data_IF_545866252102
#
_entry.id   IF_545866252102
#
_cell.length_a   1.000
_cell.length_b   1.000
_cell.length_c   1.000
_cell.angle_alpha   90.00
_cell.angle_beta   90.00
_cell.angle_gamma   90.00
#
_symmetry.space_group_name_H-M   'P 1'
#
loop_
_entity.id
_entity.type
_entity.pdbx_description
1 polymer ?
#
# COMPACT_ATOMS: atom_id res chain seq x y z
N UNK A 1 -21.28 -9.49 -16.18
CA UNK A 1 -20.84 -11.37 -16.32
C UNK A 1 -20.93 -11.67 -14.16
N UNK A 2 -20.01 -11.08 -13.81
CA UNK A 2 -20.09 -11.53 -12.49
C UNK A 2 -21.71 -11.96 -11.63
N UNK A 3 -22.66 -11.39 -12.39
CA UNK A 3 -23.97 -11.22 -11.70
C UNK A 3 -24.25 -10.56 -10.15
N UNK A 4 -23.00 -8.92 -10.40
CA UNK A 4 -23.71 -8.58 -9.34
C UNK A 4 -24.09 -7.02 -9.64
N UNK A 5 -25.58 -6.32 -8.97
CA UNK A 5 -25.69 -5.27 -9.72
C UNK A 5 -24.69 -3.62 -8.91
N UNK A 6 -23.63 -4.31 -8.37
CA UNK A 6 -22.72 -3.04 -7.55
C UNK A 6 -21.66 -3.70 -7.09
N UNK A 7 -20.38 -3.58 -8.12
CA UNK A 7 -19.21 -4.00 -7.45
C UNK A 7 -18.99 -2.80 -6.41
N UNK A 8 -18.66 -3.12 -5.40
CA UNK A 8 -17.99 -2.06 -3.97
C UNK A 8 -16.53 -2.41 -4.12
N UNK A 9 -16.02 -3.17 -4.25
CA UNK A 9 -14.52 -3.73 -4.53
C UNK A 9 -13.76 -4.65 -5.37
N UNK A 10 -12.65 -4.63 -5.09
CA UNK A 10 -12.32 -6.22 -5.77
C UNK A 10 -10.70 -6.02 -5.37
N UNK A 11 -9.90 -7.00 -5.40
CA UNK A 11 -8.60 -7.65 -4.85
C UNK A 11 -7.60 -8.91 -5.55
N UNK A 12 -6.81 -8.06 -6.61
CA UNK A 12 -5.89 -9.57 -7.43
C UNK A 12 -4.51 -9.75 -6.61
N UNK A 13 -4.36 -11.34 -7.04
CA UNK A 13 -3.26 -11.71 -6.66
C UNK A 13 -2.86 -12.89 -7.15
N UNK A 14 -1.88 -13.29 -7.42
CA UNK A 14 -1.32 -14.78 -7.42
C UNK A 14 -2.24 -15.05 -8.98
N UNK A 15 -2.55 -14.89 -10.26
CA UNK A 15 -3.32 -14.81 -11.29
C UNK A 15 -4.71 -14.77 -10.94
N UNK A 16 -4.98 -14.78 -9.76
CA UNK A 16 -6.57 -14.56 -9.25
C UNK A 16 -7.47 -13.52 -9.28
N UNK A 17 -8.20 -12.90 -9.70
CA UNK A 17 -9.29 -11.79 -9.78
C UNK A 17 -10.81 -12.17 -8.56
N UNK A 18 -10.48 -11.36 -7.34
CA UNK A 18 -11.96 -11.33 -6.26
C UNK A 18 -12.69 -9.87 -6.77
N UNK A 19 -13.72 -10.33 -7.01
CA UNK A 19 -15.02 -9.06 -6.93
C UNK A 19 -16.05 -9.47 -5.83
N UNK A 20 -16.21 -8.06 -5.15
CA UNK A 20 -16.58 -8.05 -3.63
C UNK A 20 -18.07 -6.90 -4.27
N UNK A 21 -18.97 -7.70 -3.51
CA UNK A 21 -20.26 -5.89 -4.60
C UNK A 21 -21.65 -6.95 -3.90
N UNK A 22 -22.95 -6.52 -4.46
CA UNK A 22 -24.33 -6.72 -4.22
C UNK A 22 -24.85 -7.39 -5.20
N UNK A 23 -25.47 -8.38 -4.96
CA UNK A 23 -26.60 -9.00 -5.81
C UNK A 23 -27.85 -8.94 -4.90
N UNK A 24 -28.72 -8.20 -5.67
CA UNK A 24 -30.47 -6.86 -4.76
C UNK A 24 -30.07 -7.09 -3.78
N UNK A 25 -29.84 -7.16 -2.24
CA UNK A 25 -29.77 -6.34 -0.78
C UNK A 25 -28.57 -7.73 -0.44
N UNK A 26 -28.10 -8.81 -1.19
CA UNK A 26 -27.18 -9.85 -0.55
C UNK A 26 -25.68 -9.24 -0.95
N UNK A 27 -24.88 -9.20 -0.10
CA UNK A 27 -23.13 -9.10 -0.35
C UNK A 27 -22.33 -10.25 -0.42
N UNK A 28 -21.95 -10.08 -2.03
CA UNK A 28 -21.39 -11.03 -2.53
C UNK A 28 -19.70 -10.70 -2.95
N UNK A 29 -19.31 -11.81 -2.94
CA UNK A 29 -17.67 -11.75 -3.33
C UNK A 29 -18.09 -13.40 -4.27
N UNK A 30 -17.23 -12.79 -5.74
CA UNK A 30 -17.10 -13.73 -6.98
C UNK A 30 -15.69 -14.08 -7.32
N UNK A 31 -14.98 -14.94 -7.26
CA UNK A 31 -13.56 -15.00 -7.98
C UNK A 31 -13.43 -15.56 -9.53
N UNK A 32 -12.30 -15.17 -9.41
CA UNK A 32 -11.89 -15.44 -11.40
C UNK A 32 -10.77 -16.27 -11.25
N UNK A 33 -10.16 -17.02 -11.68
CA UNK A 33 -8.87 -17.12 -12.16
C UNK A 33 -9.05 -16.12 -13.83
N UNK A 34 -7.95 -15.44 -13.25
CA UNK A 34 -7.44 -14.35 -14.31
C UNK A 34 -5.91 -14.37 -14.64
N UNK A 35 -5.25 -15.83 -15.00
CA UNK A 35 -4.22 -16.10 -15.06
C UNK A 35 -4.01 -16.17 -17.14
N UNK A 36 -4.74 -15.99 -17.45
CA UNK A 36 -5.22 -15.75 -19.18
C UNK A 36 -6.37 -14.29 -19.03
N UNK A 37 -6.01 -13.61 -20.57
CA UNK A 37 -6.28 -13.08 -21.25
C UNK A 37 -8.14 -12.75 -21.08
N UNK A 38 -8.77 -13.91 -21.22
CA UNK A 38 -10.15 -14.68 -20.70
C UNK A 38 -10.42 -15.06 -19.52
N UNK A 39 -11.03 -14.12 -18.41
CA UNK A 39 -10.60 -14.66 -16.75
C UNK A 39 -12.23 -15.46 -17.06
N UNK A 40 -11.90 -16.61 -16.08
CA UNK A 40 -12.99 -17.51 -15.64
C UNK A 40 -13.29 -17.91 -14.33
N UNK A 41 -14.89 -17.92 -14.19
CA UNK A 41 -15.32 -17.90 -12.78
C UNK A 41 -14.77 -18.81 -12.20
N UNK A 42 -14.61 -18.98 -11.04
CA UNK A 42 -14.16 -19.98 -10.14
C UNK A 42 -15.26 -20.46 -8.84
N UNK A 43 -15.39 -19.32 -8.63
CA UNK A 43 -16.82 -19.77 -7.63
C UNK A 43 -17.44 -18.14 -6.71
N UNK A 44 -18.41 -18.04 -6.05
CA UNK A 44 -19.19 -17.05 -6.17
C UNK A 44 -20.17 -17.44 -4.90
N UNK A 45 -19.65 -16.50 -3.62
CA UNK A 45 -20.46 -16.80 -2.15
C UNK A 45 -21.35 -15.22 -1.72
N UNK A 46 -21.70 -16.27 -1.08
CA UNK A 46 -22.59 -14.74 -0.26
C UNK A 46 -21.70 -14.50 0.97
N UNK A 47 -21.31 -13.11 1.58
CA UNK A 47 -20.79 -12.69 2.25
C UNK A 47 -21.86 -11.72 3.45
N UNK A 48 -20.73 -11.38 4.53
CA UNK A 48 -21.82 -10.96 5.27
C UNK A 48 -21.09 -9.28 4.74
N UNK A 49 -22.28 -8.23 5.46
CA UNK A 49 -22.31 -6.55 5.12
C UNK A 49 -21.44 -6.14 5.27
N UNK A 50 -19.94 -6.70 6.30
CA UNK A 50 -19.33 -5.97 6.95
C UNK A 50 -17.96 -5.16 5.75
N UNK A 51 -17.85 -3.68 6.23
CA UNK A 51 -17.02 -2.99 4.96
C UNK A 51 -15.64 -3.84 5.24
N UNK A 52 -14.66 -3.59 4.00
CA UNK A 52 -13.27 -3.89 3.89
C UNK A 52 -12.97 -5.39 3.05
N UNK A 53 -11.90 -5.16 2.51
CA UNK A 53 -11.59 -6.60 1.78
C UNK A 53 -10.31 -6.89 1.39
N UNK A 54 -9.03 -8.06 2.07
CA UNK A 54 -7.98 -7.46 1.92
C UNK A 54 -7.56 -9.12 2.10
N UNK A 55 -6.33 -9.33 1.34
CA UNK A 55 -5.73 -10.66 1.72
C UNK A 55 -5.05 -10.82 2.94
N UNK A 56 -4.95 -11.98 3.09
CA UNK A 56 -5.24 -12.77 4.50
C UNK A 56 -4.73 -14.19 4.30
N UNK A 57 -2.77 -14.26 4.44
CA UNK A 57 -2.14 -15.51 4.56
C UNK A 57 -2.35 -16.27 3.73
N UNK A 58 -3.13 -15.91 2.19
CA UNK A 58 -3.26 -16.74 0.97
C UNK A 58 -4.66 -17.02 1.04
N UNK A 59 -5.42 -16.47 2.08
CA UNK A 59 -7.33 -16.24 2.24
C UNK A 59 -7.32 -14.80 1.46
N UNK A 60 -8.58 -15.00 1.47
CA UNK A 60 -9.74 -13.92 0.80
C UNK A 60 -10.38 -13.17 2.16
N UNK A 61 -10.37 -11.86 2.81
CA UNK A 61 -10.96 -11.65 4.15
C UNK A 61 -12.13 -10.93 3.72
N UNK A 62 -13.26 -10.70 3.75
CA UNK A 62 -14.54 -9.92 3.09
C UNK A 62 -15.24 -9.41 4.13
N UNK A 63 -15.23 -8.46 4.65
CA UNK A 63 -15.87 -8.13 6.06
C UNK A 63 -15.56 -8.96 7.14
N UNK A 64 -15.76 -9.87 7.96
CA UNK A 64 -15.68 -10.99 8.86
C UNK A 64 -15.73 -12.39 8.24
N UNK A 65 -15.72 -12.45 6.66
CA UNK A 65 -15.72 -13.89 6.04
C UNK A 65 -14.84 -13.87 5.48
N UNK A 66 -13.97 -15.64 5.77
CA UNK A 66 -12.97 -15.50 5.54
C UNK A 66 -13.09 -16.44 4.58
N UNK A 67 -12.68 -16.47 3.05
CA UNK A 67 -12.74 -17.02 1.79
C UNK A 67 -11.48 -17.77 1.31
N UNK A 68 -11.49 -18.81 0.79
CA UNK A 68 -10.39 -20.23 0.26
C UNK A 68 -10.47 -19.48 -0.68
N UNK A 69 -9.50 -18.78 -1.65
CA UNK A 69 -9.16 -18.13 -3.24
C UNK A 69 -9.42 -19.84 -4.06
N UNK A 70 -8.84 -20.85 -3.89
CA UNK A 70 -8.72 -22.16 -4.38
C UNK A 70 -10.50 -22.78 -4.84
N UNK A 71 -11.33 -22.55 -3.78
CA UNK A 71 -12.70 -23.23 -4.03
C UNK A 71 -13.58 -22.32 -3.37
N UNK A 72 -13.22 -21.18 -2.65
CA UNK A 72 -14.48 -20.58 -1.92
C UNK A 72 -15.07 -21.09 -0.90
N UNK A 73 -14.67 -22.13 -0.24
CA UNK A 73 -14.75 -22.20 0.87
C UNK A 73 -14.62 -21.27 2.03
N UNK A 74 -15.82 -21.11 2.57
CA UNK A 74 -15.81 -19.88 3.71
C UNK A 74 -15.52 -20.51 5.22
N UNK A 75 -15.22 -20.06 5.82
CA UNK A 75 -15.20 -19.93 7.45
C UNK A 75 -15.60 -18.57 7.89
N UNK A 76 -16.30 -18.76 8.71
CA UNK A 76 -17.52 -17.50 9.65
C UNK A 76 -16.68 -17.78 10.90
N UNK A 77 -16.50 -16.65 11.90
CA UNK A 77 -16.40 -16.77 13.47
C UNK A 77 -15.44 -15.75 13.76
N UNK A 78 -14.61 -14.56 12.82
CA UNK A 78 -14.30 -13.74 13.43
C UNK A 78 -15.07 -12.99 14.60
N UNK A 79 -14.43 -12.48 15.87
CA UNK A 79 -14.93 -11.30 16.85
C UNK A 79 -15.85 -10.16 15.92
N UNK A 80 -17.02 -10.19 15.50
CA UNK A 80 -17.66 -8.95 15.54
C UNK A 80 -17.43 -8.00 16.34
N UNK A 81 -17.95 -7.01 15.82
CA UNK A 81 -17.56 -5.91 16.88
C UNK A 81 -18.96 -5.49 18.12
N UNK A 82 -19.71 -6.60 18.30
CA UNK A 82 -20.58 -7.29 18.70
C UNK A 82 -19.76 -8.26 20.18
N UNK A 83 -19.17 -9.58 19.48
CA UNK A 83 -18.77 -10.65 20.09
C UNK A 83 -17.68 -10.15 21.02
N UNK A 84 -17.57 -9.70 21.99
CA UNK A 84 -17.00 -9.80 23.42
C UNK A 84 -17.60 -8.89 24.88
N UNK A 85 -17.87 -9.64 25.83
CA UNK A 85 -18.32 -9.30 26.89
C UNK A 85 -19.78 -9.39 27.64
N UNK A 86 -20.93 -10.33 27.25
CA UNK A 86 -21.68 -11.08 28.31
C UNK A 86 -22.13 -12.61 27.15
N UNK A 87 -22.17 -14.03 28.21
CA UNK A 87 -22.32 -14.91 27.23
C UNK A 87 -23.95 -15.05 26.67
N UNK A 88 -24.38 -14.64 25.77
CA UNK A 88 -25.64 -14.59 25.15
C UNK A 88 -25.36 -14.65 23.58
N UNK A 89 -25.29 -15.43 22.94
CA UNK A 89 -25.23 -15.66 21.43
C UNK A 89 -26.08 -14.77 20.45
N UNK A 90 -26.77 -13.64 21.24
CA UNK A 90 -28.47 -12.80 19.87
C UNK A 90 -28.48 -11.65 20.70
N UNK A 91 -27.29 -10.87 21.99
CA UNK A 91 -27.79 -9.18 22.02
C UNK A 91 -26.90 -8.66 20.95
N UNK A 92 -27.65 -7.56 20.50
CA UNK A 92 -26.91 -6.76 19.69
C UNK A 92 -26.78 -5.19 20.78
N UNK A 93 -25.64 -4.87 20.69
CA UNK A 93 -24.80 -3.68 21.60
C UNK A 93 -24.21 -2.70 20.43
N UNK A 94 -24.18 -1.24 20.10
CA UNK A 94 -24.19 -0.14 19.47
C UNK A 94 -22.50 -0.54 19.15
N UNK A 95 -21.82 -0.92 18.04
CA UNK A 95 -20.68 -0.38 17.53
C UNK A 95 -19.47 0.47 17.93
N UNK A 96 -19.07 -0.14 19.18
CA UNK A 96 -18.08 0.75 19.90
C UNK A 96 -16.62 -0.42 19.55
N UNK A 97 -16.41 -1.37 18.62
CA UNK A 97 -14.88 -1.43 18.74
C UNK A 97 -14.28 -0.82 17.47
N UNK A 98 -13.20 -1.64 17.20
CA UNK A 98 -12.46 -1.18 15.87
C UNK A 98 -11.47 -2.31 15.63
N UNK A 99 -11.31 -2.94 14.39
CA UNK A 99 -10.82 -3.64 14.05
C UNK A 99 -9.84 -3.44 12.71
N UNK A 100 -8.79 -3.73 12.82
CA UNK A 100 -7.74 -3.59 11.81
C UNK A 100 -7.89 -4.53 10.24
N UNK A 101 -7.29 -3.95 9.58
CA UNK A 101 -6.52 -4.82 8.23
C UNK A 101 -6.15 -6.21 9.14
N UNK A 102 -5.92 -7.57 8.08
CA UNK A 102 -5.43 -8.32 8.49
C UNK A 102 -3.87 -7.46 8.30
N UNK A 103 -2.59 -8.24 9.17
CA UNK A 103 -1.49 -7.79 9.32
C UNK A 103 -0.67 -9.27 9.54
N UNK A 104 0.16 -8.99 8.69
CA UNK A 104 1.08 -10.39 8.20
C UNK A 104 -0.12 -11.80 9.03
N UNK A 105 0.20 -12.91 10.27
CA UNK A 105 -0.46 -13.70 10.23
C UNK A 105 -1.85 -13.36 11.14
N UNK A 106 -2.27 -12.23 11.72
CA UNK A 106 -3.34 -11.84 12.30
C UNK A 106 -4.39 -10.35 12.39
N UNK A 107 -4.94 -10.26 12.81
CA UNK A 107 -5.72 -8.34 12.63
C UNK A 107 -6.13 -8.46 14.39
N UNK A 108 -5.80 -7.27 14.73
CA UNK A 108 -6.18 -6.94 15.61
C UNK A 108 -7.57 -5.91 16.01
N UNK A 109 -8.16 -6.93 16.95
CA UNK A 109 -9.95 -5.95 17.20
C UNK A 109 -9.49 -5.61 19.20
N UNK A 110 -9.66 -4.48 19.07
CA UNK A 110 -9.88 -3.22 20.16
C UNK A 110 -11.31 -3.01 20.44
N UNK A 111 -11.92 -3.89 21.35
CA UNK A 111 -13.13 -3.97 21.55
C UNK A 111 -13.62 -2.63 22.32
N UNK A 112 -13.07 -2.08 22.96
CA UNK A 112 -12.98 -0.90 23.55
C UNK A 112 -12.04 0.58 23.22
N UNK A 113 -11.97 1.66 22.16
CA UNK A 113 -10.30 2.24 21.86
C UNK A 113 -10.83 3.08 23.10
N UNK A 114 -11.89 3.38 23.80
CA UNK A 114 -10.93 3.91 25.27
C UNK A 114 -10.20 3.46 26.33
N UNK A 115 -10.48 2.28 26.91
CA UNK A 115 -8.84 1.79 27.25
C UNK A 115 -7.72 1.19 26.92
N UNK A 116 -7.78 1.53 24.81
CA UNK A 116 -6.59 1.02 23.93
C UNK A 116 -6.28 -0.59 24.19
N UNK A 117 -7.22 -1.34 24.81
CA UNK A 117 -6.90 -2.93 24.67
C UNK A 117 -7.28 -3.77 23.59
N UNK A 118 -6.59 -4.20 22.84
CA UNK A 118 -6.84 -4.99 21.69
C UNK A 118 -6.81 -6.02 21.90
N UNK A 119 -7.16 -6.82 20.89
CA UNK A 119 -6.66 -8.81 21.66
C UNK A 119 -5.98 -8.87 19.57
N UNK A 120 -5.40 -9.51 19.66
CA UNK A 120 -4.48 -10.38 18.20
C UNK A 120 -5.33 -11.72 18.02
N UNK A 121 -6.25 -12.10 16.76
CA UNK A 121 -6.72 -13.42 16.35
C UNK A 121 -6.09 -13.49 15.09
N UNK A 122 -6.06 -14.75 15.27
CA UNK A 122 -5.36 -15.82 13.74
C UNK A 122 -6.72 -15.91 12.84
N UNK A 123 -6.07 -16.36 11.49
CA UNK A 123 -7.26 -16.80 10.68
C UNK A 123 -8.31 -17.52 10.82
N UNK A 124 -7.91 -18.33 11.98
CA UNK A 124 -9.31 -19.37 12.57
C UNK A 124 -10.39 -19.13 13.67
N UNK A 125 -10.05 -17.41 13.56
CA UNK A 125 -10.68 -16.62 14.71
C UNK A 125 -10.15 -17.65 16.32
N UNK A 126 -8.79 -17.56 16.26
CA UNK A 126 -8.23 -18.33 17.72
C UNK A 126 -8.10 -16.80 18.22
N UNK A 127 -7.81 -16.31 19.27
CA UNK A 127 -7.43 -15.62 20.14
C UNK A 127 -5.56 -15.79 20.26
N UNK A 128 -4.66 -15.28 20.20
CA UNK A 128 -3.24 -15.29 20.11
C UNK A 128 -2.63 -14.68 21.27
N UNK A 129 -3.57 -13.28 21.33
CA UNK A 129 -2.66 -12.72 22.33
C UNK A 129 -3.04 -11.27 22.80
N UNK A 130 -2.67 -10.32 23.80
CA UNK A 130 -3.61 -9.29 24.43
C UNK A 130 -2.52 -8.10 23.69
N UNK A 131 -3.08 -6.66 22.84
CA UNK A 131 -2.06 -5.93 22.78
C UNK A 131 -2.68 -4.40 23.45
N UNK A 132 -2.41 -3.99 24.18
CA UNK A 132 -2.37 -2.99 24.83
C UNK A 132 -1.68 -1.83 23.71
N UNK A 133 -3.12 -0.54 23.37
CA UNK A 133 -2.27 0.29 22.48
C UNK A 133 -3.08 1.70 23.05
N UNK A 134 -3.00 1.35 24.78
CA UNK A 134 -3.64 2.67 25.54
C UNK A 134 -2.52 3.63 25.12
N UNK A 135 -0.83 3.35 24.79
CA UNK A 135 0.37 4.54 24.58
C UNK A 135 0.36 4.58 23.25
N UNK A 136 -0.48 4.74 22.54
CA UNK A 136 -0.44 5.20 21.24
C UNK A 136 0.15 4.42 20.35
N UNK A 137 0.20 3.47 20.02
CA UNK A 137 0.78 2.40 18.73
C UNK A 137 0.24 1.57 18.22
N UNK A 138 0.59 1.73 16.90
CA UNK A 138 -0.39 0.59 15.83
C UNK A 138 0.40 0.36 15.14
N UNK A 139 0.50 -0.99 14.70
CA UNK A 139 1.45 -1.73 13.65
C UNK A 139 0.63 -1.12 12.06
N UNK A 140 2.09 -0.36 11.57
CA UNK A 140 1.08 0.11 9.96
C UNK A 140 0.95 -1.06 9.11
N UNK A 141 0.32 -0.92 7.71
CA UNK A 141 0.11 -1.73 6.71
C UNK A 141 1.65 -2.45 6.23
N UNK A 142 2.62 -2.25 6.84
CA UNK A 142 3.70 -2.96 6.32
C UNK A 142 4.25 -4.44 6.65
N UNK A 143 3.73 -5.35 5.63
CA UNK A 143 4.32 -6.38 5.87
C UNK A 143 5.47 -7.00 6.74
N UNK A 144 5.29 -8.20 7.87
CA UNK A 144 6.59 -7.82 8.78
C UNK A 144 7.55 -8.91 7.85
N UNK A 145 8.94 -8.63 9.05
CA UNK A 145 9.85 -9.52 8.80
C UNK A 145 10.18 -9.98 9.75
N UNK A 146 10.45 -11.81 9.80
CA UNK A 146 10.79 -12.39 10.65
C UNK A 146 9.57 -12.35 12.28
N UNK A 147 8.24 -11.56 11.41
CA UNK A 147 6.94 -11.92 12.13
C UNK A 147 6.97 -10.72 13.15
N UNK A 148 8.21 -9.81 13.17
CA UNK A 148 8.30 -8.32 13.60
C UNK A 148 7.67 -7.28 12.38
N UNK A 149 7.21 -6.43 13.28
CA UNK A 149 6.21 -5.11 12.35
C UNK A 149 6.51 -3.76 13.63
N UNK A 150 6.89 -2.70 12.61
CA UNK A 150 7.63 -1.39 13.50
C UNK A 150 5.93 -0.75 13.95
N UNK A 151 6.23 -0.65 15.03
CA UNK A 151 5.05 0.35 15.87
C UNK A 151 5.00 1.60 15.57
N UNK A 152 4.34 2.70 15.33
CA UNK A 152 4.28 4.26 15.23
C UNK A 152 3.64 4.56 15.91
N UNK A 153 3.46 5.78 16.20
CA UNK A 153 2.89 7.07 17.53
C UNK A 153 1.34 7.26 16.71
N UNK A 154 0.62 6.49 17.01
CA UNK A 154 -0.58 7.35 16.43
C UNK A 154 -1.39 7.84 17.25
N UNK A 155 -1.40 9.70 17.47
CA UNK A 155 -2.53 10.33 18.12
C UNK A 155 -3.91 10.63 18.15
N UNK A 156 -4.18 9.78 19.14
CA UNK A 156 -5.70 9.76 19.22
C UNK A 156 -6.26 10.98 18.98
N UNK A 157 -5.80 12.02 19.03
CA UNK A 157 -6.35 13.27 19.33
C UNK A 157 -7.23 14.32 18.59
N UNK A 158 -7.27 13.76 17.23
CA UNK A 158 -8.35 14.36 16.61
C UNK A 158 -8.79 12.98 15.51
N UNK A 159 -9.98 13.73 14.61
CA UNK A 159 -11.33 12.80 14.45
C UNK A 159 -10.63 11.01 13.76
N UNK A 160 -11.55 10.33 13.99
CA UNK A 160 -11.68 8.94 13.67
C UNK A 160 -11.49 8.73 11.82
N UNK A 161 -11.04 9.65 11.13
CA UNK A 161 -10.80 9.85 9.95
C UNK A 161 -9.10 10.10 9.53
N UNK A 162 -8.50 10.04 10.89
CA UNK A 162 -6.89 10.61 10.75
C UNK A 162 -6.22 11.05 9.90
N UNK A 163 -5.51 12.31 9.16
CA UNK A 163 -4.64 12.25 8.14
C UNK A 163 -3.51 11.13 8.39
N UNK A 164 -2.68 10.65 7.52
CA UNK A 164 -1.67 10.05 7.72
C UNK A 164 -0.17 10.60 8.17
N UNK A 165 0.13 11.76 8.74
CA UNK A 165 0.79 12.58 8.58
C UNK A 165 1.96 13.16 10.08
N UNK A 166 2.04 12.23 10.72
CA UNK A 166 2.67 12.27 12.10
C UNK A 166 3.37 10.99 13.00
N UNK A 167 4.44 9.92 12.70
CA UNK A 167 4.80 9.18 13.16
C UNK A 167 5.77 8.58 13.62
N UNK A 168 5.73 9.12 14.78
CA UNK A 168 7.41 8.86 15.59
C UNK A 168 7.14 7.08 15.66
N UNK A 169 8.52 6.49 15.99
CA UNK A 169 8.72 4.88 16.18
C UNK A 169 8.30 5.27 17.40
N UNK A 170 7.71 4.13 18.36
CA UNK A 170 7.47 3.80 19.20
C UNK A 170 8.03 2.48 19.85
N UNK A 171 8.54 1.27 18.80
CA UNK A 171 9.01 -0.27 19.13
C UNK A 171 8.85 -1.19 17.80
N UNK A 172 9.19 -2.08 18.31
CA UNK A 172 8.63 -3.30 17.05
C UNK A 172 7.18 -4.15 18.45
N UNK A 173 6.93 -5.18 17.74
CA UNK A 173 6.02 -5.98 17.90
C UNK A 173 5.69 -7.09 17.35
N UNK A 174 6.39 -8.41 17.58
CA UNK A 174 6.21 -9.52 16.89
C UNK A 174 4.61 -10.42 17.04
N UNK A 175 4.47 -10.56 15.66
CA UNK A 175 2.91 -10.75 15.24
C UNK A 175 2.57 -12.50 16.16
N UNK A 176 3.69 -13.36 16.13
CA UNK A 176 3.00 -14.63 16.24
C UNK A 176 3.42 -14.76 17.68
N UNK A 177 4.17 -14.25 18.72
CA UNK A 177 4.35 -13.70 20.15
C UNK A 177 3.53 -13.13 20.91
N UNK A 178 3.30 -12.08 20.37
CA UNK A 178 2.75 -10.92 20.84
C UNK A 178 4.37 -9.80 21.21
N UNK A 179 5.63 -10.38 21.57
CA UNK A 179 6.38 -9.85 22.79
C UNK A 179 6.73 -8.40 21.27
N UNK A 180 7.05 -7.32 22.95
CA UNK A 180 7.85 -5.77 22.17
C UNK A 180 8.97 -5.47 22.69
N UNK A 181 9.03 -4.92 22.10
CA UNK A 181 10.63 -4.43 22.21
C UNK A 181 10.68 -2.49 21.89
N UNK A 182 11.28 -1.58 22.34
CA UNK A 182 10.99 -0.39 22.60
C UNK A 182 12.60 -0.10 21.43
N UNK A 183 12.58 1.65 21.64
CA UNK A 183 13.60 1.73 20.75
C UNK A 183 14.79 2.22 21.30
N UNK A 184 14.77 1.94 22.50
CA UNK A 184 16.10 2.20 23.56
C UNK A 184 17.49 2.03 22.84
N UNK A 185 18.01 0.70 22.26
CA UNK A 185 18.91 0.55 21.68
C UNK A 185 19.21 1.51 20.17
N UNK A 186 18.24 2.08 20.13
CA UNK A 186 18.63 3.00 18.53
C UNK A 186 18.62 4.33 19.46
N UNK A 187 17.95 4.73 20.19
CA UNK A 187 18.66 6.03 21.50
C UNK A 187 19.49 6.20 21.71
N UNK A 188 19.88 4.85 22.35
CA UNK A 188 21.91 4.43 23.48
C UNK A 188 22.69 4.98 21.46
N UNK A 189 22.28 4.37 20.59
CA UNK A 189 23.27 4.32 19.43
C UNK A 189 23.20 5.78 18.59
N UNK A 190 22.32 6.39 18.92
CA UNK A 190 21.94 7.69 18.07
C UNK A 190 23.28 8.31 18.32
N UNK A 191 23.88 8.47 18.71
CA UNK A 191 25.34 9.23 18.26
C UNK A 191 25.69 10.84 17.94
N UNK A 192 26.19 10.89 16.62
CA UNK A 192 25.90 12.60 15.69
C UNK A 192 24.90 12.90 15.23
N UNK A 193 23.62 11.44 15.76
CA UNK A 193 22.04 12.10 14.75
C UNK A 193 21.45 12.39 15.67
N UNK A 194 21.95 12.81 17.23
CA UNK A 194 21.14 13.75 18.55
C UNK A 194 21.39 14.86 17.84
N UNK A 195 19.64 15.19 17.90
CA UNK A 195 18.83 17.00 17.97
C UNK A 195 18.65 17.63 19.43
N UNK A 196 19.37 18.54 19.87
CA UNK A 196 18.49 19.43 21.02
C UNK A 196 17.78 20.08 20.68
N UNK A 197 16.09 20.05 20.96
CA UNK A 197 15.61 20.95 20.82
C UNK A 197 14.97 22.06 21.54
N UNK A 198 13.83 22.78 21.29
CA UNK A 198 13.80 24.17 21.83
C UNK A 198 13.33 24.12 23.29
N UNK A 199 13.17 23.03 23.90
CA UNK A 199 13.26 22.74 25.66
C UNK A 199 14.27 22.23 26.15
N UNK A 200 15.29 21.46 25.34
CA UNK A 200 16.11 21.41 25.74
C UNK A 200 16.15 19.83 26.34
N UNK A 201 15.42 19.38 25.76
CA UNK A 201 15.54 17.58 25.64
C UNK A 201 16.24 17.70 24.41
N UNK A 202 16.72 16.16 24.32
CA UNK A 202 17.72 15.56 23.39
C UNK A 202 16.72 14.47 22.31
N UNK A 203 16.54 14.94 21.28
CA UNK A 203 16.07 13.29 20.38
C UNK A 203 16.68 12.89 19.61
N UNK A 204 16.65 11.89 19.27
CA UNK A 204 16.73 11.20 18.67
C UNK A 204 16.55 11.03 16.95
N UNK A 205 17.28 11.86 15.83
CA UNK A 205 16.81 12.24 14.36
C UNK A 205 15.86 11.04 13.61
N UNK A 206 16.41 10.03 13.70
CA UNK A 206 15.86 8.83 13.36
C UNK A 206 14.32 8.25 13.73
N UNK A 207 14.26 8.49 14.94
CA UNK A 207 13.20 8.22 15.88
C UNK A 207 12.27 9.38 16.16
N UNK A 208 12.41 10.65 15.74
CA UNK A 208 11.99 12.01 15.70
C UNK A 208 12.08 12.53 14.37
N UNK A 209 11.25 12.51 12.99
CA UNK A 209 11.39 13.15 11.99
C UNK A 209 11.25 14.87 12.26
N UNK A 210 11.41 16.13 11.84
CA UNK A 210 11.43 17.08 12.09
C UNK A 210 10.46 17.86 10.97
N UNK A 211 10.01 17.00 10.06
CA UNK A 211 9.12 17.42 8.71
C UNK A 211 8.19 16.15 8.37
N UNK A 212 7.41 15.55 9.06
CA UNK A 212 6.33 14.96 8.69
C UNK A 212 6.33 13.40 8.11
N UNK A 213 7.85 12.97 8.09
CA UNK A 213 8.01 11.85 7.09
C UNK A 213 8.86 11.06 7.89
N UNK A 214 8.93 10.01 8.53
CA UNK A 214 9.28 8.67 8.93
C UNK A 214 9.60 7.82 7.99
N UNK A 215 10.00 7.98 6.84
CA UNK A 215 10.44 6.44 5.67
C UNK A 215 10.83 5.26 7.04
N UNK A 216 10.27 4.38 6.75
CA UNK A 216 10.44 3.20 7.29
C UNK A 216 10.47 2.23 5.87
N UNK A 217 11.49 1.64 5.79
CA UNK A 217 11.73 0.93 4.12
C UNK A 217 12.41 -0.49 5.15
N UNK A 218 11.50 -1.26 4.39
CA UNK A 218 11.73 -2.93 4.92
C UNK A 218 12.50 -3.40 3.85
N UNK A 219 13.93 -3.86 5.02
CA UNK A 219 14.49 -5.21 4.13
C UNK A 219 14.15 -6.44 4.60
N UNK A 220 15.02 -7.50 4.01
CA UNK A 220 14.85 -8.88 4.13
C UNK A 220 15.42 -9.06 5.76
N UNK A 221 16.32 -8.72 6.13
CA UNK A 221 17.00 -8.67 7.25
C UNK A 221 16.56 -7.96 8.06
N UNK A 222 16.11 -7.02 8.07
CA UNK A 222 15.35 -5.92 9.03
C UNK A 222 14.61 -4.63 8.46
N UNK A 223 14.98 -3.38 8.90
CA UNK A 223 14.05 -1.88 8.66
C UNK A 223 15.23 -0.98 8.53
N UNK A 224 15.47 -0.22 7.67
CA UNK A 224 16.06 1.09 8.29
C UNK A 224 15.29 2.25 8.09
N UNK A 225 14.99 3.25 9.39
CA UNK A 225 14.21 4.15 9.59
C UNK A 225 15.11 5.16 9.77
N UNK A 226 14.18 6.42 9.07
CA UNK A 226 14.87 7.68 8.63
C UNK A 226 14.20 9.09 9.18
N UNK A 227 14.98 10.08 9.26
CA UNK A 227 14.55 11.50 9.49
C UNK A 227 14.29 12.31 8.56
N UNK A 228 13.94 11.19 7.69
CA UNK A 228 12.96 11.73 6.33
C UNK A 228 14.04 12.49 4.93
N UNK A 229 13.51 12.76 3.91
CA UNK A 229 14.44 13.76 3.13
C UNK A 229 14.47 15.03 3.41
N UNK A 230 15.12 15.30 3.61
CA UNK A 230 15.60 17.13 4.02
C UNK A 230 16.62 17.80 3.01
N UNK A 231 15.92 18.68 2.05
CA UNK A 231 16.62 19.04 1.18
C UNK A 231 17.30 20.71 1.35
N UNK A 232 18.69 20.15 1.39
CA UNK A 232 19.86 20.51 1.77
C UNK A 232 21.01 20.58 3.49
N UNK A 233 20.33 19.01 3.55
CA UNK A 233 21.34 18.23 4.62
C UNK A 233 21.63 16.90 4.67
N UNK A 234 22.46 16.22 4.89
CA UNK A 234 22.01 15.10 5.15
C UNK A 234 21.45 14.25 6.34
N UNK A 235 20.36 13.32 5.57
CA UNK A 235 19.39 12.36 6.03
C UNK A 235 20.52 11.41 7.42
N UNK A 236 19.38 11.44 8.22
CA UNK A 236 19.77 10.40 9.28
C UNK A 236 19.09 9.01 9.10
N UNK A 237 20.00 7.99 9.29
CA UNK A 237 18.86 6.50 9.31
C UNK A 237 19.21 5.60 10.04
N UNK A 238 18.45 5.08 10.28
CA UNK A 238 18.82 3.77 11.74
C UNK A 238 18.62 2.42 11.12
N UNK A 239 19.72 1.75 11.16
CA UNK A 239 19.28 0.14 10.58
C UNK A 239 19.09 -0.33 11.24
N UNK A 240 18.53 -1.45 11.78
CA UNK A 240 18.45 -2.16 12.78
C UNK A 240 17.52 -3.56 12.20
N UNK A 241 17.81 -4.77 13.25
CA UNK A 241 17.22 -6.33 13.07
C UNK A 241 15.86 -6.02 13.14
N UNK A 242 14.91 -7.14 12.91
CA UNK A 242 13.86 -6.84 12.60
C UNK A 242 12.94 -6.23 13.69
N UNK A 243 13.34 -7.04 14.63
CA UNK A 243 13.34 -6.54 16.41
C UNK A 243 13.71 -5.26 16.80
N UNK A 244 14.31 -4.17 16.15
CA UNK A 244 14.31 -2.91 16.34
C UNK A 244 15.90 -2.95 17.05
N UNK A 245 16.90 -4.58 17.52
CA UNK A 245 17.79 -4.75 17.82
C UNK A 245 19.29 -4.30 17.44
N UNK A 246 20.32 -4.00 17.47
CA UNK A 246 21.71 -4.14 17.20
C UNK A 246 21.74 -2.92 15.57
N UNK A 247 21.30 -1.67 16.51
CA UNK A 247 20.91 -0.67 15.74
C UNK A 247 22.27 0.05 15.27
N UNK A 248 22.62 0.25 13.71
CA UNK A 248 23.43 1.04 13.15
C UNK A 248 23.51 2.20 12.76
N UNK A 249 23.47 3.37 13.31
CA UNK A 249 22.97 5.04 12.99
C UNK A 249 23.94 5.29 12.23
N UNK A 250 23.67 6.09 10.96
CA UNK A 250 24.28 6.68 10.11
C UNK A 250 23.79 8.10 9.37
N UNK A 251 24.85 8.53 8.73
CA UNK A 251 24.20 9.80 7.88
C UNK A 251 24.73 9.20 6.43
N UNK A 252 23.43 9.87 5.72
CA UNK A 252 23.04 9.33 4.08
C UNK A 252 23.00 10.82 3.35
N UNK A 253 23.38 10.47 2.05
CA UNK A 253 23.44 11.72 1.33
C UNK A 253 21.86 11.96 0.85
N UNK A 254 21.77 12.94 0.99
CA UNK A 254 20.21 13.72 0.08
C UNK A 254 19.57 12.68 -1.18
N UNK A 255 20.39 12.27 -1.91
CA UNK A 255 20.36 11.72 -2.94
C UNK A 255 20.17 10.45 -2.73
N UNK A 256 20.87 9.66 -1.64
CA UNK A 256 21.09 8.34 -1.53
C UNK A 256 19.92 7.96 -0.93
N UNK A 257 19.05 8.98 0.14
CA UNK A 257 17.92 8.75 0.58
C UNK A 257 16.60 8.95 -0.40
N UNK A 258 17.00 9.84 -1.65
CA UNK A 258 15.98 9.66 -2.09
C UNK A 258 15.54 8.22 -3.12
N UNK A 259 17.11 7.60 -3.68
CA UNK A 259 16.51 6.49 -4.46
C UNK A 259 16.01 5.35 -3.23
N UNK A 260 16.02 5.53 -2.31
CA UNK A 260 15.34 4.61 -1.38
C UNK A 260 13.96 4.78 -0.54
N UNK A 261 13.75 5.91 -0.24
CA UNK A 261 13.11 6.57 0.56
C UNK A 261 11.07 6.00 -0.07
N UNK A 262 11.37 5.97 -1.66
CA UNK A 262 10.24 5.44 -1.89
C UNK A 262 10.84 4.32 -3.00
N UNK A 263 11.53 3.11 -3.02
CA UNK A 263 11.77 2.36 -3.70
C UNK A 263 11.06 1.33 -3.06
N UNK A 264 10.19 0.77 -4.31
CA UNK A 264 9.55 -0.66 -4.00
C UNK A 264 10.01 -1.77 -5.11
N UNK A 265 10.44 -3.02 -4.40
CA UNK A 265 10.88 -4.08 -4.92
C UNK A 265 10.01 -4.66 -5.21
N UNK A 266 9.48 -5.38 -6.19
CA UNK A 266 8.77 -6.48 -6.82
C UNK A 266 9.09 -7.47 -6.30
N UNK A 267 8.94 -8.37 -5.28
CA UNK A 267 9.26 -9.86 -5.19
C UNK A 267 8.41 -10.79 -5.37
N UNK A 268 8.46 -12.01 -5.58
CA UNK A 268 7.39 -13.02 -5.41
C UNK A 268 7.54 -13.61 -4.42
N UNK A 269 8.41 -13.33 -3.77
CA UNK A 269 8.65 -13.99 -2.27
C UNK A 269 9.52 -13.19 -1.27
N UNK A 270 8.85 -12.99 -0.24
CA UNK A 270 10.34 -12.06 0.61
C UNK A 270 11.13 -12.39 0.62
N UNK A 271 12.27 -13.57 0.72
CA UNK A 271 13.06 -14.27 0.45
C UNK A 271 14.26 -13.75 -0.62
N UNK A 272 13.32 -13.19 -1.57
CA UNK A 272 14.26 -12.39 -2.70
C UNK A 272 14.14 -10.87 -2.80
N UNK A 273 13.98 -10.12 -1.05
CA UNK A 273 13.71 -8.95 -0.83
C UNK A 273 15.27 -8.71 -1.06
N UNK A 274 15.91 -7.58 -1.08
CA UNK A 274 16.68 -7.05 -0.77
C UNK A 274 17.53 -6.95 0.77
N UNK A 275 18.40 -7.29 1.34
CA UNK A 275 19.05 -6.97 2.53
C UNK A 275 18.95 -5.50 2.70
N UNK A 276 19.26 -4.92 4.34
CA UNK A 276 19.19 -3.44 4.17
C UNK A 276 20.28 -2.91 3.53
N UNK A 277 21.58 -3.93 3.80
CA UNK A 277 22.56 -3.28 3.29
C UNK A 277 22.94 -3.19 1.91
N UNK A 278 22.04 -4.23 0.95
CA UNK A 278 21.87 -3.95 -0.15
C UNK A 278 20.87 -2.83 -1.12
N UNK A 279 20.03 -2.71 0.05
CA UNK A 279 19.24 -1.50 0.21
C UNK A 279 20.15 0.25 -0.23
N UNK A 280 21.11 0.34 1.06
CA UNK A 280 22.03 1.22 1.00
C UNK A 280 22.99 1.31 0.11
N UNK A 281 23.96 -0.26 -0.39
CA UNK A 281 24.06 0.38 -1.16
C UNK A 281 24.07 0.25 -2.74
N UNK A 282 22.95 0.08 -2.64
CA UNK A 282 21.67 1.12 -3.99
C UNK A 282 21.78 2.55 -4.02
N UNK A 283 21.11 2.51 -2.71
CA UNK A 283 21.37 3.98 -1.95
C UNK A 283 22.47 5.05 -2.47
N UNK A 284 23.90 4.52 -1.94
CA UNK A 284 24.97 5.21 -2.63
C UNK A 284 25.50 5.09 -3.84
N UNK A 285 25.17 3.95 -4.92
CA UNK A 285 25.81 3.48 -5.90
C UNK A 285 24.83 3.61 -7.11
N UNK A 286 23.86 3.11 -6.70
CA UNK A 286 22.80 3.11 -7.97
C UNK A 286 22.81 1.24 -8.48
N UNK A 287 23.78 1.17 -7.87
CA UNK A 287 23.57 -0.39 -8.36
C UNK A 287 22.89 -1.46 -7.20
N UNK A 288 22.30 -2.48 -8.10
CA UNK A 288 20.98 -3.05 -7.58
C UNK A 288 21.23 -4.69 -8.57
N UNK A 289 20.62 -5.75 -7.59
CA UNK A 289 20.55 -7.14 -8.58
C UNK A 289 19.20 -7.71 -8.25
N UNK A 290 18.08 -6.81 -8.17
CA UNK A 290 16.63 -7.13 -8.22
C UNK A 290 16.34 -6.77 -9.51
N UNK A 291 15.40 -7.49 -10.32
CA UNK A 291 15.34 -7.35 -11.84
C UNK A 291 14.07 -6.11 -11.37
N UNK A 292 13.28 -6.63 -11.00
CA UNK A 292 11.67 -5.37 -10.87
C UNK A 292 11.78 -4.38 -9.70
N UNK A 293 11.42 -2.94 -9.80
CA UNK A 293 11.33 -1.91 -9.06
C UNK A 293 10.64 -0.94 -9.58
N UNK A 294 10.05 -0.09 -8.80
CA UNK A 294 9.77 1.34 -8.75
C UNK A 294 10.26 2.33 -7.81
N UNK A 295 11.05 3.31 -8.13
CA UNK A 295 11.29 4.11 -7.06
C UNK A 295 10.61 5.95 -7.42
N UNK A 296 9.88 6.51 -6.76
CA UNK A 296 9.74 7.96 -6.95
C UNK A 296 10.80 8.45 -6.71
N UNK A 297 11.34 9.39 -7.58
CA UNK A 297 12.86 10.20 -7.00
C UNK A 297 12.34 11.84 -7.34
N UNK A 298 12.68 12.88 -6.63
CA UNK A 298 12.86 14.42 -7.32
C UNK A 298 13.56 14.46 -8.33
N UNK A 299 12.84 15.07 -9.09
CA UNK A 299 13.27 15.41 -10.67
C UNK A 299 13.50 16.92 -10.54
N UNK A 300 13.47 18.11 -9.37
CA UNK A 300 14.17 19.20 -8.80
C UNK A 300 14.42 19.07 -7.58
N UNK A 301 15.02 19.55 -6.80
CA UNK A 301 15.48 20.11 -5.63
C UNK A 301 14.93 21.11 -5.29
N UNK A 302 13.74 21.58 -4.91
CA UNK A 302 13.21 23.15 -4.89
C UNK A 302 11.99 22.88 -5.28
N UNK A 303 11.64 22.12 -6.51
CA UNK A 303 9.82 22.23 -7.08
C UNK A 303 8.92 20.97 -6.40
N UNK A 304 9.63 20.21 -5.36
CA UNK A 304 8.88 19.21 -5.00
C UNK A 304 8.38 17.99 -5.72
N UNK A 305 8.89 18.01 -6.91
CA UNK A 305 8.17 17.40 -8.04
C UNK A 305 8.68 16.01 -8.32
N UNK A 306 8.02 15.01 -8.22
CA UNK A 306 8.26 13.39 -8.56
C UNK A 306 8.68 12.85 -10.48
N UNK A 307 9.47 11.99 -10.19
CA UNK A 307 9.45 11.07 -11.40
C UNK A 307 9.35 9.93 -11.42
N UNK A 308 9.11 8.51 -11.69
CA UNK A 308 8.81 7.24 -11.41
C UNK A 308 9.61 6.90 -12.15
N UNK A 309 10.49 6.20 -11.74
CA UNK A 309 11.42 5.34 -12.24
C UNK A 309 11.38 3.73 -12.06
N UNK A 310 11.16 3.46 -13.34
CA UNK A 310 11.09 1.84 -13.14
C UNK A 310 11.85 0.78 -13.88
N UNK A 311 12.32 0.29 -13.30
CA UNK A 311 13.50 -1.32 -13.86
C UNK A 311 14.99 -0.29 -14.10
N UNK A 312 15.24 0.82 -13.61
CA UNK A 312 16.16 1.51 -13.35
C UNK A 312 16.35 2.12 -14.83
N UNK A 313 15.88 1.85 -15.65
CA UNK A 313 16.16 2.37 -17.35
C UNK A 313 14.88 3.40 -18.39
N UNK A 314 13.75 3.37 -17.04
CA UNK A 314 11.97 3.68 -17.81
C UNK A 314 11.74 4.88 -16.58
N UNK A 315 12.13 5.69 -17.03
CA UNK A 315 11.56 6.88 -16.31
C UNK A 315 10.24 7.69 -17.09
N UNK A 316 9.36 7.88 -16.15
CA UNK A 316 8.22 8.50 -16.19
C UNK A 316 7.80 9.64 -15.90
N UNK A 317 8.23 11.04 -16.38
CA UNK A 317 8.38 12.28 -15.32
C UNK A 317 6.45 12.43 -15.00
N UNK A 318 6.33 12.40 -13.51
CA UNK A 318 5.06 12.60 -13.18
C UNK A 318 4.54 14.12 -13.37
N UNK A 319 5.37 14.73 -13.30
CA UNK A 319 5.15 16.04 -12.88
C UNK A 319 4.03 16.50 -11.51
N UNK A 320 4.26 15.29 -10.60
CA UNK A 320 3.40 15.59 -9.45
C UNK A 320 4.79 15.53 -7.88
N UNK A 321 3.93 16.66 -6.86
CA UNK A 321 4.00 16.68 -5.75
C UNK A 321 4.56 15.43 -4.81
N UNK A 322 5.71 15.30 -4.67
CA UNK A 322 6.41 14.21 -3.34
C UNK A 322 6.14 14.69 -2.30
N UNK A 323 5.45 15.74 -2.06
CA UNK A 323 5.21 16.19 -0.72
C UNK A 323 4.47 17.75 -1.04
N UNK A 324 3.03 17.30 -0.50
CA UNK A 324 2.44 18.51 -0.07
C UNK A 324 2.77 19.46 1.09
N UNK A 325 2.72 21.00 0.70
CA UNK A 325 3.42 21.76 1.34
C UNK A 325 1.60 22.27 2.26
N UNK A 326 0.43 21.55 1.89
CA UNK A 326 -0.65 22.79 2.02
C UNK A 326 -1.49 21.88 3.38
N UNK A 327 -2.02 21.76 4.33
CA UNK A 327 -2.27 20.79 5.12
C UNK A 327 -3.71 20.34 5.40
N UNK A 328 -4.50 21.79 3.89
CA UNK A 328 -5.68 21.58 3.94
C UNK A 328 -6.47 20.44 2.84
N UNK A 329 -4.77 20.28 2.14
CA UNK A 329 -5.51 19.75 0.33
C UNK A 329 -5.73 17.99 0.86
N UNK A 330 -6.82 17.50 0.46
CA UNK A 330 -7.10 16.19 0.43
C UNK A 330 -6.26 15.05 -1.05
N UNK A 331 -5.00 15.93 -1.14
CA UNK A 331 -4.62 15.75 -2.38
C UNK A 331 -3.10 14.73 -1.84
N UNK A 332 -2.76 14.04 -2.50
CA UNK A 332 -2.45 12.20 -2.48
C UNK A 332 -1.32 12.62 -1.74
N UNK A 333 -0.79 12.58 -0.68
CA UNK A 333 0.76 12.19 0.01
C UNK A 333 1.50 11.14 -0.72
N UNK A 334 2.84 11.28 -1.25
CA UNK A 334 3.79 10.33 -2.14
C UNK A 334 4.22 8.83 -1.16
N UNK A 335 4.06 8.54 -0.24
CA UNK A 335 3.46 7.91 0.79
C UNK A 335 2.31 7.19 0.33
N UNK A 336 0.95 7.87 -0.23
CA UNK A 336 -0.09 7.12 -0.47
C UNK A 336 -0.24 6.21 -2.25
N UNK A 337 0.11 7.58 -2.93
CA UNK A 337 0.29 6.96 -4.77
C UNK A 337 1.16 6.72 -4.93
N UNK A 338 2.92 6.68 -4.49
CA UNK A 338 4.00 6.15 -4.68
C UNK A 338 4.14 4.67 -4.76
N UNK A 339 3.86 3.87 -3.26
CA UNK A 339 3.42 3.14 -3.09
C UNK A 339 2.03 2.05 -3.93
N UNK A 340 1.80 3.12 -4.42
CA UNK A 340 -0.13 2.59 -5.30
C UNK A 340 0.46 2.48 -6.65
N UNK A 341 1.75 2.62 -7.44
CA UNK A 341 2.00 2.23 -8.50
C UNK A 341 2.08 1.20 -8.89
N UNK A 342 1.82 0.53 -9.76
CA UNK A 342 1.51 -0.92 -10.49
C UNK A 342 2.15 -0.61 -12.11
N UNK A 343 3.00 -1.22 -12.27
CA UNK A 343 3.24 -1.46 -13.93
C UNK A 343 3.46 -3.15 -14.61
N UNK A 344 3.32 -3.41 -16.02
CA UNK A 344 3.51 -4.68 -16.42
C UNK A 344 4.85 -4.84 -15.86
N UNK A 345 5.15 -6.21 -15.96
CA UNK A 345 6.21 -7.18 -15.96
C UNK A 345 7.49 -6.63 -16.56
N UNK A 346 7.06 -6.18 -17.54
CA UNK A 346 8.09 -5.83 -18.89
C UNK A 346 8.33 -4.11 -18.76
N UNK A 347 7.60 -3.21 -17.80
CA UNK A 347 7.45 -2.29 -17.70
C UNK A 347 6.72 -1.41 -19.04
N UNK A 348 6.29 -1.90 -19.90
CA UNK A 348 5.67 -0.94 -20.88
C UNK A 348 4.59 -0.11 -20.81
N UNK A 349 3.69 0.03 -19.45
CA UNK A 349 2.78 0.28 -19.05
C UNK A 349 2.85 0.48 -17.52
N UNK A 350 2.51 1.97 -17.36
CA UNK A 350 2.34 2.20 -15.91
C UNK A 350 1.02 2.54 -15.57
N UNK A 351 0.26 2.33 -14.84
CA UNK A 351 -0.83 2.94 -13.87
C UNK A 351 -0.53 3.77 -12.62
N UNK A 352 -0.49 4.73 -12.88
CA UNK A 352 -0.15 6.22 -11.70
C UNK A 352 -1.54 6.79 -11.15
N UNK A 353 -1.53 6.14 -10.05
CA UNK A 353 -3.05 6.88 -8.57
C UNK A 353 -2.85 8.18 -8.93
N UNK A 354 -4.06 8.44 -8.82
CA UNK A 354 -4.49 10.21 -8.97
C UNK A 354 -5.89 10.23 -8.21
N UNK A 355 -6.13 11.01 -8.18
CA UNK A 355 -7.74 11.69 -8.28
C UNK A 355 -8.33 10.89 -9.08
N UNK A 356 -7.62 11.08 -10.38
CA UNK A 356 -8.16 10.38 -11.81
C UNK A 356 -7.25 9.30 -12.31
N UNK A 357 -6.36 8.14 -11.56
CA UNK A 357 -5.66 7.44 -12.24
C UNK A 357 -5.39 7.63 -14.01
N UNK A 358 -4.17 7.55 -13.93
CA UNK A 358 -4.15 7.62 -15.45
C UNK A 358 -2.78 5.98 -15.52
N UNK A 359 -3.34 5.72 -16.78
CA UNK A 359 -2.23 4.49 -17.32
C UNK A 359 -1.89 4.98 -18.87
N UNK A 360 -0.61 4.83 -18.69
CA UNK A 360 0.43 5.41 -18.98
C UNK A 360 1.44 4.53 -19.89
N UNK A 361 1.67 4.59 -21.04
CA UNK A 361 2.39 3.58 -22.05
C UNK A 361 3.71 4.56 -21.93
N UNK A 362 4.79 3.82 -20.99
CA UNK A 362 6.00 4.28 -20.58
C UNK A 362 6.78 4.55 -21.52
N UNK A 363 7.30 3.97 -23.04
CA UNK A 363 7.58 4.38 -23.86
C UNK A 363 7.39 5.77 -25.19
N UNK A 364 6.04 5.89 -24.74
CA UNK A 364 5.68 7.51 -25.08
C UNK A 364 5.72 8.47 -24.07
N UNK A 365 5.63 8.25 -22.96
CA UNK A 365 6.16 9.25 -21.59
C UNK A 365 7.38 9.15 -21.56
N UNK A 366 8.30 8.54 -21.86
CA UNK A 366 10.32 8.51 -21.99
C UNK A 366 10.24 9.49 -23.47
N UNK A 367 9.44 9.02 -24.37
CA UNK A 367 9.94 9.84 -25.33
C UNK A 367 9.75 11.47 -25.75
N UNK A 368 8.26 12.07 -24.95
CA UNK A 368 7.94 13.24 -24.87
C UNK A 368 8.44 13.80 -24.02
N UNK A 369 9.10 13.73 -23.50
CA UNK A 369 9.68 14.26 -22.27
C UNK A 369 11.25 14.64 -22.82
N UNK A 370 12.11 14.43 -23.44
CA UNK A 370 13.46 14.60 -24.70
C UNK A 370 13.06 16.29 -25.45
N UNK A 371 12.07 16.68 -25.61
CA UNK A 371 11.72 17.83 -26.08
C UNK A 371 11.14 18.62 -25.22
N UNK A 372 12.03 19.41 -24.38
CA UNK A 372 12.09 20.90 -23.74
C UNK A 372 11.62 22.15 -24.32
N UNK A 373 10.34 21.87 -23.98
CA UNK A 373 10.10 23.72 -25.25
C UNK A 373 8.45 23.93 -25.05
N UNK A 374 7.77 23.45 -24.39
CA UNK A 374 6.22 23.97 -24.54
C UNK A 374 5.56 23.71 -23.06
N UNK A 375 4.94 24.65 -22.59
CA UNK A 375 4.96 24.91 -21.22
C UNK A 375 3.50 24.25 -20.90
N UNK A 376 3.39 22.88 -21.01
CA UNK A 376 1.86 22.19 -20.95
C UNK A 376 2.27 20.89 -20.82
N UNK A 377 3.48 20.31 -20.65
CA UNK A 377 3.35 18.86 -21.04
C UNK A 377 2.51 18.03 -19.58
N UNK A 378 1.71 17.49 -19.86
CA UNK A 378 1.06 16.66 -18.23
C UNK A 378 1.17 15.11 -19.21
N UNK A 379 1.61 14.13 -18.09
CA UNK A 379 1.27 12.69 -18.21
C UNK A 379 -0.06 12.14 -18.76
N UNK A 380 -0.79 13.46 -19.15
CA UNK A 380 -1.83 13.18 -20.01
C UNK A 380 -1.59 12.50 -21.53
N UNK A 381 -0.31 13.62 -21.96
CA UNK A 381 0.30 13.03 -23.47
C UNK A 381 0.91 11.92 -23.86
N UNK A 382 1.01 10.59 -22.38
CA UNK A 382 1.66 9.69 -22.50
C UNK A 382 0.29 8.72 -21.93
N UNK A 383 -0.81 9.13 -21.84
CA UNK A 383 -1.58 8.21 -21.56
C UNK A 383 -2.44 7.34 -22.54
N UNK A 384 -2.42 6.04 -22.20
CA UNK A 384 -3.18 5.20 -23.40
C UNK A 384 -4.25 5.45 -23.67
N UNK A 385 -4.70 5.68 -25.00
CA UNK A 385 -5.91 6.29 -25.65
C UNK A 385 -7.22 5.74 -25.05
N UNK A 386 -8.12 6.64 -24.99
CA UNK A 386 -9.47 6.05 -24.51
C UNK A 386 -9.10 5.90 -23.04
N UNK A 387 -8.06 5.80 -22.10
CA UNK A 387 -8.27 5.23 -20.94
C UNK A 387 -8.73 6.25 -19.86
N UNK A 388 -8.71 7.72 -20.01
CA UNK A 388 -8.78 8.77 -18.99
C UNK A 388 -10.46 8.91 -20.14
N UNK A 389 -11.18 8.59 -21.17
CA UNK A 389 -13.01 8.19 -21.35
C UNK A 389 -13.13 7.31 -20.69
N UNK A 390 -12.47 6.26 -19.59
CA UNK A 390 -12.87 5.21 -19.28
C UNK A 390 -13.44 5.73 -17.58
N UNK A 391 -12.90 7.04 -17.43
CA UNK A 391 -13.18 7.55 -15.93
C UNK A 391 -12.97 6.57 -14.92
N UNK A 392 -11.51 6.10 -15.11
CA UNK A 392 -11.54 4.61 -13.67
C UNK A 392 -11.24 6.04 -12.60
N UNK A 393 -11.44 5.16 -11.13
CA UNK A 393 -11.55 5.42 -10.18
C UNK A 393 -10.14 4.42 -9.41
N UNK A 394 -9.75 3.23 -9.55
CA UNK A 394 -8.68 2.87 -8.90
C UNK A 394 -8.10 1.47 -10.18
N UNK A 395 -6.85 1.08 -10.41
CA UNK A 395 -6.64 -0.49 -10.83
C UNK A 395 -5.20 -1.45 -10.42
N UNK A 396 -4.84 -1.82 -10.73
CA UNK A 396 -3.97 -2.37 -10.51
C UNK A 396 -3.57 -3.47 -11.80
N UNK A 397 -2.64 -4.07 -11.69
CA UNK A 397 -1.88 -5.16 -12.61
C UNK A 397 -1.41 -6.46 -12.19
N UNK A 398 -2.29 -7.51 -13.09
CA UNK A 398 -3.06 -8.79 -12.40
C UNK A 398 -1.53 -9.86 -13.16
N UNK A 399 -1.02 -9.62 -14.49
CA UNK A 399 -0.28 -10.07 -15.02
C UNK A 399 0.23 -10.04 -16.15
N UNK A 400 1.20 -9.85 -17.01
CA UNK A 400 2.34 -10.04 -18.29
C UNK A 400 1.34 -8.72 -19.25
N UNK A 401 0.88 -8.01 -18.87
CA UNK A 401 -0.17 -6.90 -19.67
C UNK A 401 -1.69 -6.50 -19.00
N UNK A 402 -1.76 -7.39 -18.46
CA UNK A 402 -3.59 -7.01 -17.85
C UNK A 402 -3.50 -6.70 -16.39
N UNK A 403 -4.56 -5.21 -16.82
CA UNK A 403 -4.34 -4.16 -15.89
C UNK A 403 -5.55 -4.45 -15.59
N UNK A 404 -6.17 -4.38 -14.31
CA UNK A 404 -7.85 -4.51 -14.16
C UNK A 404 -7.80 -2.99 -13.79
N UNK A 405 -8.94 -2.48 -13.99
CA UNK A 405 -9.29 -1.06 -13.68
C UNK A 405 -11.13 -0.77 -13.36
N UNK A 406 -11.26 0.01 -12.39
CA UNK A 406 -12.49 -0.06 -11.71
C UNK A 406 -13.35 0.97 -12.47
N UNK A 407 -14.06 1.21 -12.82
CA UNK A 407 -14.95 2.41 -13.87
C UNK A 407 -16.19 2.34 -13.36
N UNK A 408 -16.56 4.13 -13.08
CA UNK A 408 -17.96 4.17 -13.25
C UNK A 408 -18.85 4.59 -14.60
N UNK A 409 -19.47 3.40 -14.31
CA UNK A 409 -20.67 3.94 -15.62
C UNK A 409 -21.31 4.91 -15.66
N UNK A 410 -22.15 5.94 -14.18
CA UNK A 410 -22.73 6.78 -14.52
C UNK A 410 -22.28 7.86 -15.66
N UNK A 411 -20.94 7.77 -15.20
CA UNK A 411 -19.90 9.41 -15.62
C UNK A 411 -19.37 8.55 -16.68
N UNK A 412 -18.97 8.05 -16.91
CA UNK A 412 -17.96 7.32 -18.10
C UNK A 412 -18.78 7.07 -19.66
N UNK A 413 -18.30 8.20 -20.79
CA UNK A 413 -18.62 8.41 -21.91
C UNK A 413 -19.17 7.21 -22.76
N UNK A 414 -18.45 5.90 -22.16
CA UNK A 414 -18.40 4.66 -22.64
C UNK A 414 -19.56 3.70 -22.05
N UNK A 415 -20.58 4.41 -21.38
CA UNK A 415 -21.45 3.81 -20.89
C UNK A 415 -22.37 3.05 -21.68
N UNK A 416 -23.05 3.42 -22.84
CA UNK A 416 -23.69 2.87 -23.66
C UNK A 416 -23.04 1.01 -24.00
N UNK A 417 -21.83 1.46 -24.57
CA UNK A 417 -20.99 0.61 -25.00
C UNK A 417 -20.65 -0.94 -24.11
N UNK A 418 -20.77 -0.10 -22.73
CA UNK A 418 -20.29 -1.21 -21.72
C UNK A 418 -21.65 -1.60 -21.39
N UNK A 419 -22.88 -1.18 -21.35
CA UNK A 419 -24.34 -1.62 -21.18
C UNK A 419 -24.28 -2.88 -21.84
N UNK A 420 -24.19 -2.77 -23.43
CA UNK A 420 -24.46 -3.06 -24.74
C UNK A 420 -23.39 -4.80 -24.57
N UNK A 421 -22.01 -4.52 -23.64
CA UNK A 421 -21.51 -5.74 -23.22
C UNK A 421 -21.87 -6.29 -22.19
N UNK A 422 -22.47 -5.28 -20.96
CA UNK A 422 -22.63 -6.09 -20.28
C UNK A 422 -23.98 -5.21 -19.34
N UNK A 423 -25.30 -5.82 -19.46
CA UNK A 423 -26.65 -5.10 -19.18
C UNK A 423 -26.66 -4.38 -17.49
N UNK A 424 -25.74 -4.88 -17.00
CA UNK A 424 -26.32 -4.33 -15.49
C UNK A 424 -25.61 -2.80 -15.27
N UNK A 425 -26.36 -2.03 -14.57
CA UNK A 425 -26.17 -1.13 -14.40
C UNK A 425 -24.99 -0.16 -12.92
N UNK A 426 -24.56 -1.35 -12.75
CA UNK A 426 -22.98 -0.97 -11.60
C UNK A 426 -22.52 -0.80 -12.09
N UNK A 427 -21.10 -0.31 -11.21
CA UNK A 427 -19.96 -0.22 -10.96
C UNK A 427 -19.13 -1.50 -12.27
N UNK A 428 -18.27 -1.37 -12.97
CA UNK A 428 -17.54 -2.25 -14.08
C UNK A 428 -16.24 -2.57 -13.64
N UNK A 429 -15.96 -3.26 -13.91
CA UNK A 429 -14.29 -3.82 -14.02
C UNK A 429 -13.99 -4.22 -14.86
N UNK A 430 -12.71 -3.68 -15.94
CA UNK A 430 -12.52 -3.86 -17.26
C UNK A 430 -10.87 -4.47 -17.35
N UNK A 431 -11.04 -5.50 -17.59
CA UNK A 431 -9.39 -6.09 -18.00
C UNK A 431 -8.64 -5.85 -19.25
N UNK A 432 -7.48 -4.81 -19.08
CA UNK A 432 -7.02 -4.56 -20.60
C UNK A 432 -5.77 -4.95 -20.74
N UNK A 433 -5.64 -5.83 -21.95
CA UNK A 433 -4.42 -6.23 -22.66
C UNK A 433 -4.21 -5.09 -23.58
N UNK A 434 -3.09 -4.42 -22.94
CA UNK A 434 -2.35 -3.23 -23.94
C UNK A 434 -2.06 -4.68 -24.98
N UNK A 435 -2.88 -3.74 -26.52
CA UNK A 435 -2.24 -4.19 -27.47
C UNK A 435 -1.11 -4.65 -27.85
N UNK A 436 0.03 -5.10 -28.41
CA UNK A 436 0.98 -4.96 -28.85
C UNK A 436 1.07 -4.07 -30.23
N UNK A 437 1.70 -2.85 -29.55
CA UNK A 437 2.02 -1.22 -30.35
C UNK A 437 2.23 -2.22 -31.71
N UNK A 438 1.87 -1.09 -32.97
CA UNK A 438 2.20 -1.58 -33.71
C UNK A 438 3.87 -2.31 -34.84
N UNK A 439 4.69 -2.09 -33.37
CA UNK A 439 6.03 -2.40 -33.54
C UNK A 439 5.75 -3.83 -32.99
N UNK A 440 5.12 -4.14 -32.28
CA UNK A 440 5.08 -6.33 -31.51
C UNK A 440 4.47 -6.59 -33.26
N UNK A 441 5.10 -6.60 -34.45
CA UNK A 441 5.06 -7.59 -35.30
C UNK A 441 6.09 -8.85 -35.20
N UNK A 442 5.22 -9.76 -34.44
CA UNK A 442 5.93 -11.00 -35.00
C UNK A 442 7.19 -11.40 -34.36
N UNK A 443 7.18 -12.21 -33.36
CA UNK A 443 7.65 -13.20 -32.86
C UNK A 443 7.08 -14.51 -31.88
#
# INVERSE_FOLDING_TARGET
DAGLDRIDDYIARDGYLFLVGYHGSQRVAVSYDASHSAPRQLWHVDVDDEPGVHWWDGDLLVGNTLISPADGKVTTGWPSSGDSLAGNAYARPTSTGWSSAPIGPIRLYCPDLSTGHCEAWDKTATHVWDFDASSNAFPDVVAPVNGWVPLVRTDKSRDKSLSPVAFDLAGFLNLETGERTGVDAIEESCGPAREENYDGTTTCRPLNPSTFRLPIIRGRDGWIISDGLRSARESYVAIVAPDGTNPQVSSLSFEAMERIAFLNVHVTDDSELPTTEDLLHYGATGEHTWEASSAVVYTSPGSGMASVIINDNQEIVTDRQVFDDDMDAHIVDARVWARSITYSRDASVALIPDSTPLLVDSAIAQRNWTTPGQDDYGLKDGAVPGWQTLQVSSGTVLFDDLVVARISPETSPWYKRLLGQAPSPGGHIAGLTPAPGPMRSLR
#
